data_IF_935274750244
#
_entry.id   IF_935274750244
#
_cell.length_a   1.000
_cell.length_b   1.000
_cell.length_c   1.000
_cell.angle_alpha   90.00
_cell.angle_beta   90.00
_cell.angle_gamma   90.00
#
_symmetry.space_group_name_H-M   'P 1'
#
loop_
_entity.id
_entity.type
_entity.pdbx_description
1 polymer ?
#
# COMPACT_ATOMS: atom_id res chain seq x y z
N UNK A 1 -10.76 -33.80 -4.49
CA UNK A 1 -11.01 -32.06 -4.34
C UNK A 1 -9.33 -31.85 -4.54
N UNK A 2 -8.95 -30.98 -5.30
CA UNK A 2 -7.61 -30.31 -5.25
C UNK A 2 -7.89 -29.05 -4.01
N UNK A 3 -6.37 -29.19 -3.27
CA UNK A 3 -5.87 -28.14 -1.67
C UNK A 3 -5.60 -27.05 -2.90
N UNK A 4 -5.72 -26.13 -2.41
CA UNK A 4 -4.37 -24.88 -2.42
C UNK A 4 -4.08 -24.44 -1.33
N UNK A 5 -2.68 -24.26 -1.09
CA UNK A 5 -1.90 -24.04 -0.51
C UNK A 5 -0.83 -22.97 -1.09
N UNK A 6 -1.01 -21.45 -0.40
CA UNK A 6 -0.28 -20.32 -0.22
C UNK A 6 0.99 -20.53 0.36
N UNK A 7 2.22 -20.59 0.15
CA UNK A 7 3.74 -20.64 0.58
C UNK A 7 4.41 -19.65 0.44
N UNK A 8 3.34 -17.93 -0.07
CA UNK A 8 4.34 -16.63 0.60
C UNK A 8 4.26 -15.73 1.61
N UNK A 9 5.16 -15.31 1.41
CA UNK A 9 5.01 -14.26 2.92
C UNK A 9 4.52 -13.12 2.41
N UNK A 10 3.69 -12.13 3.65
CA UNK A 10 3.12 -11.02 3.57
C UNK A 10 4.34 -9.90 2.78
N UNK A 11 4.45 -9.14 1.96
CA UNK A 11 4.86 -8.16 2.18
C UNK A 11 4.42 -7.01 2.44
N UNK A 12 5.43 -6.43 4.07
CA UNK A 12 4.77 -5.59 5.05
C UNK A 12 6.01 -4.95 5.58
N UNK A 13 5.88 -3.45 6.41
CA UNK A 13 7.26 -3.74 6.92
C UNK A 13 7.34 -4.37 8.45
N UNK A 14 6.50 -4.96 9.06
CA UNK A 14 6.14 -5.53 10.21
C UNK A 14 6.85 -7.17 10.16
N UNK A 15 7.04 -7.68 9.10
CA UNK A 15 7.49 -9.13 9.36
C UNK A 15 9.29 -8.69 8.35
N UNK A 16 10.36 -9.29 9.44
CA UNK A 16 11.29 -9.20 9.25
C UNK A 16 11.59 -10.40 7.90
N UNK A 17 11.97 -10.12 6.93
CA UNK A 17 12.31 -11.14 5.86
C UNK A 17 13.19 -11.32 5.42
N UNK A 18 13.66 -9.89 5.57
CA UNK A 18 15.42 -9.68 5.01
C UNK A 18 16.28 -9.18 5.73
N UNK A 19 18.06 -8.71 5.91
CA UNK A 19 18.59 -8.15 6.44
C UNK A 19 18.09 -6.52 6.26
N UNK A 20 18.05 -5.77 7.69
CA UNK A 20 17.66 -4.46 8.29
C UNK A 20 17.92 -3.32 6.79
N UNK A 21 19.17 -3.02 6.84
CA UNK A 21 19.12 -2.35 5.01
C UNK A 21 18.24 -2.75 3.26
N UNK A 22 18.20 -4.60 3.56
CA UNK A 22 17.15 -4.83 2.21
C UNK A 22 16.01 -5.11 2.54
N UNK A 23 15.21 -4.92 3.55
CA UNK A 23 14.01 -4.88 4.00
C UNK A 23 13.15 -4.02 2.80
N UNK A 24 12.09 -4.66 2.37
CA UNK A 24 10.90 -4.36 1.16
C UNK A 24 10.47 -2.84 2.69
N UNK A 25 9.51 -1.78 2.27
CA UNK A 25 8.81 -0.68 2.95
C UNK A 25 7.95 -0.85 2.02
N UNK A 26 6.83 -0.49 2.83
CA UNK A 26 5.68 -0.21 2.32
C UNK A 26 5.11 1.20 2.92
N UNK A 27 4.84 2.71 2.29
CA UNK A 27 4.25 3.61 2.40
C UNK A 27 3.48 3.75 2.42
N UNK A 28 2.13 3.29 3.65
CA UNK A 28 0.58 3.88 3.76
C UNK A 28 0.15 4.98 3.61
N UNK A 29 -0.89 5.23 2.80
CA UNK A 29 -1.78 6.48 2.60
C UNK A 29 -3.28 6.06 3.11
N UNK A 30 -3.79 6.38 4.02
CA UNK A 30 -5.01 6.09 4.32
C UNK A 30 -5.85 7.12 3.61
N UNK A 31 -7.15 6.57 3.01
CA UNK A 31 -7.93 7.47 2.77
C UNK A 31 -8.36 9.11 3.64
N UNK A 32 -8.44 8.74 4.68
CA UNK A 32 -8.11 10.53 5.11
C UNK A 32 -7.10 11.09 4.77
N UNK A 33 -6.29 10.94 4.56
CA UNK A 33 -4.51 11.43 3.87
C UNK A 33 -4.38 11.66 2.89
N UNK A 34 -5.82 11.54 1.95
CA UNK A 34 -5.47 11.15 0.47
C UNK A 34 -6.52 12.14 -0.02
N UNK A 35 -7.69 12.18 0.68
CA UNK A 35 -8.63 13.28 -0.46
C UNK A 35 -8.06 14.31 -1.54
N UNK A 36 -7.36 15.10 -0.70
CA UNK A 36 -6.11 16.01 -1.16
C UNK A 36 -5.80 15.89 -2.73
N UNK A 37 -5.24 14.71 -2.45
CA UNK A 37 -4.76 14.12 -3.83
C UNK A 37 -6.01 13.98 -5.11
N UNK A 38 -6.85 13.84 -4.42
CA UNK A 38 -8.09 13.72 -5.45
C UNK A 38 -8.43 15.14 -6.24
N UNK A 39 -8.70 16.09 -5.31
CA UNK A 39 -9.04 17.16 -5.01
C UNK A 39 -8.04 18.72 -6.35
N UNK A 40 -6.86 17.73 -6.02
CA UNK A 40 -5.62 18.38 -7.40
C UNK A 40 -6.09 17.91 -8.72
N UNK A 41 -6.79 16.70 -8.95
CA UNK A 41 -7.46 16.33 -10.22
C UNK A 41 -8.89 17.40 -10.80
N UNK A 42 -9.77 17.70 -9.53
CA UNK A 42 -10.76 18.50 -9.93
C UNK A 42 -11.19 19.62 -9.60
N UNK A 43 -10.29 20.91 -10.37
CA UNK A 43 -10.87 21.98 -9.59
C UNK A 43 -12.14 22.64 -8.95
N UNK A 44 -12.36 23.13 -7.26
CA UNK A 44 -13.27 23.72 -6.74
C UNK A 44 -13.91 22.06 -5.93
N UNK A 45 -13.30 21.01 -6.48
CA UNK A 45 -13.85 20.14 -5.62
C UNK A 45 -13.03 20.55 -3.73
N UNK A 46 -14.44 20.17 -2.73
CA UNK A 46 -13.67 20.45 -1.53
C UNK A 46 -14.28 18.83 -0.92
N UNK A 47 -13.76 18.52 0.31
CA UNK A 47 -13.50 17.23 0.99
C UNK A 47 -15.05 16.85 1.19
N UNK A 48 -16.17 17.37 1.39
CA UNK A 48 -17.55 17.52 1.71
C UNK A 48 -18.42 17.06 0.15
N UNK A 49 -17.73 17.30 -0.57
CA UNK A 49 -18.28 16.52 -2.11
C UNK A 49 -17.81 15.21 -2.08
N UNK A 50 -16.55 14.83 -1.37
CA UNK A 50 -16.14 12.74 -1.09
C UNK A 50 -17.21 12.25 -0.55
N UNK A 51 -17.35 11.20 -0.76
CA UNK A 51 -18.19 9.93 -0.02
C UNK A 51 -17.80 9.78 1.17
N UNK A 52 -18.32 10.24 2.28
CA UNK A 52 -17.62 10.45 3.75
C UNK A 52 -16.45 11.15 4.00
N UNK A 53 -15.91 12.54 3.28
CA UNK A 53 -14.99 12.75 3.00
C UNK A 53 -13.38 11.89 2.64
N UNK A 54 -13.29 10.91 2.00
CA UNK A 54 -12.84 10.11 1.60
C UNK A 54 -12.05 9.66 0.44
N UNK A 55 -10.77 10.34 0.71
CA UNK A 55 -9.68 9.46 -0.39
C UNK A 55 -9.46 8.20 -0.63
N UNK A 56 -8.59 7.87 -1.51
CA UNK A 56 -7.99 6.26 -2.09
C UNK A 56 -7.26 5.95 -0.47
N UNK A 57 -7.31 4.64 -0.56
CA UNK A 57 -6.39 4.07 0.21
C UNK A 57 -5.10 3.30 -0.52
N UNK A 58 -3.96 3.71 -0.53
CA UNK A 58 -2.97 3.43 -1.77
C UNK A 58 -1.40 3.49 -0.60
N UNK A 59 -0.82 2.40 -1.57
CA UNK A 59 0.60 2.18 -0.53
C UNK A 59 1.66 2.14 -1.98
N UNK A 60 2.94 2.46 -1.71
CA UNK A 60 3.85 3.16 -2.18
C UNK A 60 4.87 1.32 -1.22
N UNK A 61 5.34 0.83 -2.56
CA UNK A 61 6.18 -0.18 -2.32
C UNK A 61 7.45 -0.05 -3.26
N UNK A 62 8.56 -0.09 -2.01
CA UNK A 62 10.14 0.02 -2.84
C UNK A 62 10.12 -1.55 -2.04
N UNK A 63 10.59 -1.99 -3.14
CA UNK A 63 11.53 -3.63 -3.09
C UNK A 63 13.20 -4.02 -4.00
N UNK A 64 13.44 -4.72 -3.84
CA UNK A 64 14.36 -5.44 -4.58
C UNK A 64 13.35 -6.64 -5.25
N UNK A 65 13.87 -7.59 -6.19
CA UNK A 65 13.60 -8.36 -6.72
C UNK A 65 13.92 -9.89 -6.11
N UNK A 66 14.41 -9.62 -5.25
CA UNK A 66 14.96 -10.43 -4.19
C UNK A 66 14.45 -10.44 -2.56
N UNK A 67 13.11 -9.73 -2.57
CA UNK A 67 12.91 -9.99 -0.57
C UNK A 67 11.49 -10.69 -0.83
N UNK A 68 11.38 -11.04 0.30
CA UNK A 68 10.59 -12.34 0.62
C UNK A 68 10.49 -13.36 0.03
N UNK A 69 9.82 -14.06 -0.55
CA UNK A 69 9.03 -15.15 -1.31
C UNK A 69 9.30 -14.67 -2.68
N UNK A 70 10.54 -15.03 -3.26
CA UNK A 70 10.69 -14.65 -4.48
C UNK A 70 11.43 -15.82 -5.60
N UNK A 71 11.66 -15.68 -7.14
CA UNK A 71 12.56 -16.29 -8.08
C UNK A 71 13.70 -15.76 -8.17
#
# INVERSE_FOLDING_TARGET
>A
MPRFIDLSIPITNDVISDPEVMRPKVTYMTHESTWAQIAMFFPGLEQADLPDGEGWAVEFVELSTHNGTHM
#
